data_IF_847187570218
#
_entry.id   IF_847187570218
#
_cell.length_a   1.000
_cell.length_b   1.000
_cell.length_c   1.000
_cell.angle_alpha   90.00
_cell.angle_beta   90.00
_cell.angle_gamma   90.00
#
_symmetry.space_group_name_H-M   'P 1'
#
loop_
_entity.id
_entity.type
_entity.pdbx_description
1 polymer ?
#
# COMPACT_ATOMS: atom_id res chain seq x y z
N UNK A 1 -13.75 27.41 -64.04
CA UNK A 1 -12.97 27.90 -63.38
C UNK A 1 -11.77 27.15 -62.32
N UNK A 2 -10.46 26.78 -63.48
CA UNK A 2 -9.34 26.16 -63.01
C UNK A 2 -8.68 26.85 -61.63
N UNK A 3 -8.71 26.94 -60.04
CA UNK A 3 -7.95 27.27 -59.31
C UNK A 3 -6.01 26.90 -59.81
N UNK A 4 -5.44 28.34 -60.24
CA UNK A 4 -4.15 28.25 -60.23
C UNK A 4 -3.48 27.99 -58.69
N UNK A 5 -3.37 26.84 -58.18
CA UNK A 5 -2.41 26.85 -56.74
C UNK A 5 -1.32 27.50 -56.94
N UNK A 6 -0.88 28.44 -56.52
CA UNK A 6 0.24 29.38 -56.46
C UNK A 6 1.35 28.66 -56.15
N UNK A 7 2.47 27.80 -57.15
CA UNK A 7 3.27 26.92 -57.24
C UNK A 7 4.39 27.52 -55.67
N UNK A 8 4.60 28.93 -55.57
CA UNK A 8 5.46 29.55 -54.70
C UNK A 8 5.06 28.92 -53.19
N UNK A 9 3.40 28.81 -53.16
CA UNK A 9 2.87 28.95 -51.66
C UNK A 9 2.99 27.46 -51.31
N UNK A 10 2.70 26.47 -52.26
CA UNK A 10 3.18 24.97 -52.20
C UNK A 10 4.57 24.86 -51.66
N UNK A 11 5.45 25.10 -52.53
CA UNK A 11 7.16 25.33 -52.17
C UNK A 11 6.76 25.79 -51.10
N UNK A 12 6.68 26.70 -50.43
CA UNK A 12 6.95 27.24 -48.78
C UNK A 12 5.90 26.39 -47.72
N UNK A 13 4.84 25.70 -48.40
CA UNK A 13 4.47 24.51 -47.30
C UNK A 13 5.04 23.65 -47.17
N UNK A 14 5.88 23.20 -48.18
CA UNK A 14 6.36 21.61 -48.04
C UNK A 14 7.59 22.17 -47.21
N UNK A 15 8.35 23.64 -47.37
CA UNK A 15 9.33 23.75 -46.50
C UNK A 15 9.15 23.61 -44.80
N UNK A 16 8.04 24.30 -45.46
CA UNK A 16 7.31 24.99 -43.20
C UNK A 16 7.57 23.06 -42.89
N UNK A 17 6.68 22.14 -43.80
CA UNK A 17 6.27 20.75 -42.97
C UNK A 17 7.35 20.12 -42.66
N UNK A 18 8.49 20.08 -44.14
CA UNK A 18 10.19 19.44 -43.52
C UNK A 18 11.06 19.98 -42.68
N UNK A 19 10.13 21.41 -42.42
CA UNK A 19 10.91 21.97 -40.96
C UNK A 19 10.80 21.28 -40.28
N UNK A 20 9.52 21.55 -39.63
CA UNK A 20 8.88 20.95 -38.50
C UNK A 20 9.01 19.19 -38.20
N UNK A 21 8.95 18.46 -39.28
CA UNK A 21 9.38 17.18 -39.41
C UNK A 21 10.85 16.67 -38.92
N UNK A 22 11.62 17.31 -39.61
CA UNK A 22 12.59 17.50 -38.46
C UNK A 22 12.94 18.04 -37.60
N UNK A 23 12.90 18.98 -37.27
CA UNK A 23 12.33 19.76 -35.68
C UNK A 23 11.91 18.43 -34.58
N UNK A 24 10.78 17.74 -34.97
CA UNK A 24 10.09 16.88 -34.40
C UNK A 24 10.97 15.58 -33.89
N UNK A 25 11.50 15.40 -35.29
CA UNK A 25 12.54 13.82 -35.41
C UNK A 25 13.56 14.11 -34.36
N UNK A 26 14.40 15.47 -34.04
CA UNK A 26 15.31 15.40 -33.46
C UNK A 26 15.20 15.42 -31.90
N UNK A 27 14.14 15.75 -31.41
CA UNK A 27 13.75 15.87 -29.97
C UNK A 27 13.38 14.41 -29.58
N UNK A 28 12.86 13.67 -30.11
CA UNK A 28 12.70 12.20 -29.83
C UNK A 28 14.01 11.11 -30.00
N UNK A 29 14.70 11.17 -30.69
CA UNK A 29 15.90 10.45 -31.12
C UNK A 29 17.12 10.56 -30.05
N UNK A 30 17.49 12.04 -29.34
CA UNK A 30 18.36 11.99 -28.57
C UNK A 30 17.58 11.69 -27.16
N UNK A 31 16.79 11.08 -26.39
CA UNK A 31 16.27 10.40 -25.77
C UNK A 31 16.31 9.16 -25.20
N UNK A 32 15.73 8.58 -26.70
CA UNK A 32 16.06 6.93 -26.99
C UNK A 32 17.83 6.82 -27.16
N UNK A 33 18.36 7.75 -27.74
CA UNK A 33 19.83 7.36 -27.70
C UNK A 33 20.33 7.37 -26.21
N UNK A 34 20.54 8.12 -25.77
CA UNK A 34 20.88 8.19 -24.35
C UNK A 34 20.77 6.70 -23.43
N UNK A 35 18.91 6.30 -23.67
CA UNK A 35 18.58 5.43 -22.95
C UNK A 35 19.54 4.37 -23.23
N UNK A 36 19.21 4.21 -25.03
CA UNK A 36 20.28 2.78 -25.49
C UNK A 36 21.73 2.95 -24.75
N UNK A 37 22.38 4.27 -25.24
CA UNK A 37 24.05 4.33 -24.40
C UNK A 37 24.29 4.14 -22.96
N UNK A 38 23.42 4.39 -22.33
CA UNK A 38 23.00 4.61 -20.54
C UNK A 38 23.23 2.98 -20.22
N UNK A 39 21.89 2.10 -21.18
CA UNK A 39 21.74 0.42 -20.66
C UNK A 39 23.44 -0.38 -21.32
N UNK A 40 23.57 0.22 -22.29
CA UNK A 40 25.22 -0.39 -23.13
C UNK A 40 26.12 -0.44 -21.83
N UNK A 41 26.54 1.01 -21.57
CA UNK A 41 27.37 0.91 -20.17
C UNK A 41 27.19 0.49 -19.13
N UNK A 42 25.55 0.22 -18.77
CA UNK A 42 25.27 -0.66 -17.66
C UNK A 42 26.10 -2.00 -17.57
N UNK A 43 25.41 -3.03 -18.63
CA UNK A 43 25.56 -3.78 -19.10
C UNK A 43 27.41 -4.28 -19.31
N UNK A 44 27.97 -2.96 -19.77
CA UNK A 44 29.74 -3.41 -19.88
C UNK A 44 30.18 -3.50 -18.22
N UNK A 45 29.57 -2.22 -17.41
CA UNK A 45 29.75 -2.12 -15.97
C UNK A 45 29.63 -3.53 -15.19
N UNK A 46 28.43 -4.10 -15.10
CA UNK A 46 28.43 -5.59 -14.82
C UNK A 46 29.04 -6.40 -15.25
N UNK A 47 29.91 -6.30 -16.17
CA UNK A 47 30.54 -7.94 -16.82
C UNK A 47 31.84 -7.31 -16.17
N UNK A 48 32.40 -6.40 -16.46
CA UNK A 48 33.38 -5.91 -16.00
C UNK A 48 33.89 -6.52 -14.53
N UNK A 49 32.82 -6.06 -13.51
CA UNK A 49 32.94 -6.17 -12.21
C UNK A 49 32.33 -8.31 -11.88
N UNK A 50 31.75 -8.56 -13.06
CA UNK A 50 31.36 -10.04 -12.93
C UNK A 50 33.70 -10.63 -13.05
N UNK A 51 33.91 -10.27 -13.87
CA UNK A 51 35.51 -10.43 -14.92
C UNK A 51 36.35 -10.81 -13.46
N UNK A 52 36.47 -9.05 -13.28
CA UNK A 52 37.87 -8.73 -13.18
C UNK A 52 37.18 -8.16 -11.07
N UNK A 53 36.51 -8.06 -11.02
CA UNK A 53 36.55 -7.45 -9.32
C UNK A 53 37.00 -8.49 -8.34
N UNK A 54 37.64 -8.28 -7.79
CA UNK A 54 38.84 -8.86 -6.37
C UNK A 54 38.31 -10.22 -6.04
N UNK A 55 36.83 -10.15 -5.26
CA UNK A 55 36.18 -11.17 -4.84
C UNK A 55 35.03 -11.33 -5.68
N UNK A 56 34.54 -12.89 -5.42
CA UNK A 56 33.18 -13.20 -6.37
C UNK A 56 32.39 -12.33 -5.60
N UNK A 57 30.94 -11.69 -6.66
CA UNK A 57 30.01 -11.08 -6.48
C UNK A 57 28.73 -12.15 -7.09
N UNK A 58 27.72 -12.08 -6.02
CA UNK A 58 26.56 -12.33 -6.55
C UNK A 58 25.55 -11.24 -7.25
N UNK A 59 25.75 -11.61 -8.24
CA UNK A 59 24.75 -10.65 -9.61
C UNK A 59 23.32 -10.34 -8.94
N UNK A 60 22.67 -11.09 -8.59
CA UNK A 60 21.19 -10.84 -7.92
C UNK A 60 21.41 -9.89 -7.17
N UNK A 61 22.42 -10.11 -5.77
CA UNK A 61 22.32 -8.88 -4.90
C UNK A 61 22.88 -7.68 -5.72
N UNK A 62 23.82 -7.97 -6.27
CA UNK A 62 24.80 -6.58 -6.86
C UNK A 62 23.46 -5.97 -7.74
N UNK A 63 23.32 -6.45 -8.45
CA UNK A 63 21.71 -5.65 -9.23
C UNK A 63 20.64 -5.15 -8.76
N UNK A 64 20.22 -6.38 -7.44
CA UNK A 64 19.12 -5.49 -6.78
C UNK A 64 19.30 -4.33 -6.08
N UNK A 65 20.66 -4.26 -5.51
CA UNK A 65 20.75 -3.45 -4.42
C UNK A 65 21.24 -1.38 -5.80
N UNK A 66 21.26 -1.83 -6.48
CA UNK A 66 21.56 -1.06 -7.74
C UNK A 66 20.27 -0.55 -8.59
N UNK A 67 18.99 -1.37 -8.88
CA UNK A 67 17.80 -1.63 -8.74
C UNK A 67 17.36 -0.47 -7.80
N UNK A 68 17.53 -0.90 -6.58
CA UNK A 68 16.85 -0.23 -5.07
C UNK A 68 17.23 0.96 -4.84
N UNK A 69 18.81 1.55 -5.50
CA UNK A 69 19.07 2.78 -4.69
C UNK A 69 18.27 3.83 -6.26
N UNK A 70 18.41 3.10 -7.92
CA UNK A 70 17.74 4.35 -8.92
C UNK A 70 16.51 3.92 -8.19
N UNK A 71 15.76 3.31 -7.57
CA UNK A 71 14.39 3.36 -7.62
C UNK A 71 14.40 4.47 -6.48
N UNK A 72 14.84 4.70 -5.42
CA UNK A 72 15.01 5.16 -4.22
C UNK A 72 15.19 6.95 -4.30
N UNK A 73 15.99 7.29 -5.48
CA UNK A 73 16.28 7.97 -6.02
C UNK A 73 14.93 8.95 -6.62
N UNK A 74 13.80 7.97 -7.20
CA UNK A 74 12.61 9.28 -7.88
C UNK A 74 11.48 9.32 -5.80
N UNK A 75 11.69 8.46 -5.46
CA UNK A 75 10.57 8.61 -4.00
C UNK A 75 10.69 6.87 -3.43
N UNK A 76 9.98 7.15 -1.95
CA UNK A 76 10.56 6.09 -1.29
C UNK A 76 9.23 4.71 -1.33
N UNK A 77 8.31 4.94 -2.25
CA UNK A 77 7.00 3.94 -2.57
C UNK A 77 7.09 3.27 -4.24
N UNK A 78 8.15 3.66 -4.59
CA UNK A 78 8.52 3.28 -6.08
C UNK A 78 9.49 1.39 -5.74
N UNK A 79 8.85 0.58 -5.47
CA UNK A 79 9.61 -0.66 -5.20
C UNK A 79 9.51 -1.75 -6.50
N UNK A 80 10.76 -2.19 -6.52
CA UNK A 80 10.78 -4.34 -7.62
C UNK A 80 11.05 -4.70 -6.36
N UNK A 81 9.79 -5.45 -6.90
CA UNK A 81 9.48 -7.20 -6.18
C UNK A 81 9.87 -8.41 -7.56
N UNK A 82 10.85 -9.06 -7.17
CA UNK A 82 11.21 -10.42 -7.71
C UNK A 82 10.58 -10.86 -7.29
N UNK A 83 10.59 -12.56 -8.29
CA UNK A 83 9.76 -13.66 -8.36
C UNK A 83 9.48 -13.60 -7.05
N UNK A 84 10.35 -13.85 -5.97
CA UNK A 84 10.55 -14.49 -4.28
C UNK A 84 9.54 -13.67 -4.00
N UNK A 85 9.84 -12.30 -3.87
CA UNK A 85 9.08 -11.63 -3.12
C UNK A 85 7.61 -11.12 -3.40
N UNK A 86 6.81 -11.69 -4.53
CA UNK A 86 5.60 -11.60 -4.97
C UNK A 86 4.34 -11.76 -3.92
N UNK A 87 4.90 -12.41 -2.85
CA UNK A 87 4.14 -12.92 -1.51
C UNK A 87 4.10 -11.30 -0.71
N UNK A 88 4.81 -10.69 -0.94
CA UNK A 88 4.91 -9.60 0.16
C UNK A 88 3.93 -8.66 -0.59
N UNK A 89 4.39 -8.60 -2.01
CA UNK A 89 3.14 -7.35 -2.77
C UNK A 89 1.89 -7.62 -2.64
N UNK A 90 2.05 -9.16 -3.10
CA UNK A 90 -0.22 -9.32 -2.52
C UNK A 90 -0.05 -9.13 -1.46
N UNK A 91 -0.01 -9.51 -0.12
CA UNK A 91 0.12 -9.12 1.17
C UNK A 91 -0.21 -7.44 1.33
N UNK A 92 0.40 -6.69 0.58
CA UNK A 92 0.41 -5.35 0.35
C UNK A 92 -1.00 -5.01 0.16
N UNK A 93 -1.39 -5.45 -1.19
CA UNK A 93 -2.64 -5.41 -1.56
C UNK A 93 -3.76 -6.45 -0.92
N UNK A 94 -3.68 -7.04 -1.10
CA UNK A 94 -4.89 -8.11 0.02
C UNK A 94 -4.81 -7.76 1.46
N UNK A 95 -4.25 -7.55 2.12
CA UNK A 95 -3.53 -7.22 3.46
C UNK A 95 -4.03 -8.65 4.33
N UNK A 96 -3.92 -9.57 3.63
CA UNK A 96 -3.64 -11.48 4.49
C UNK A 96 -2.05 -11.04 3.52
N UNK A 97 -1.89 -12.19 4.73
CA UNK A 97 -0.57 -12.44 4.96
C UNK A 97 -0.18 -14.20 5.20
N UNK A 98 0.41 -14.86 4.76
CA UNK A 98 1.01 -16.48 5.18
C UNK A 98 1.46 -16.33 6.48
N UNK A 99 0.77 -16.89 7.71
CA UNK A 99 1.30 -16.93 9.11
C UNK A 99 0.76 -17.44 10.08
N UNK A 100 0.52 -17.43 11.08
CA UNK A 100 0.08 -18.44 12.05
C UNK A 100 -0.97 -17.56 12.64
N UNK A 101 -1.20 -16.29 12.53
CA UNK A 101 -2.48 -15.37 13.44
C UNK A 101 -2.17 -15.43 14.65
N UNK A 102 -1.35 -14.37 15.21
CA UNK A 102 -0.92 -13.92 16.81
C UNK A 102 -0.03 -12.80 17.02
N UNK A 103 -0.33 -11.94 17.83
CA UNK A 103 0.30 -10.96 18.20
C UNK A 103 1.28 -11.53 19.17
N UNK A 104 2.60 -11.25 18.86
CA UNK A 104 3.79 -10.86 19.63
C UNK A 104 4.28 -9.96 20.28
N UNK A 105 4.94 -9.89 21.58
CA UNK A 105 5.74 -8.93 21.99
C UNK A 105 7.27 -9.36 22.58
N UNK A 106 8.33 -8.72 23.29
CA UNK A 106 9.13 -8.67 23.31
C UNK A 106 9.48 -8.83 24.50
N UNK A 107 10.08 -9.77 25.62
CA UNK A 107 10.23 -9.81 26.70
C UNK A 107 11.94 -9.69 26.63
N UNK A 108 12.28 -8.44 27.07
CA UNK A 108 13.63 -7.64 27.36
C UNK A 108 14.52 -8.62 28.36
N UNK A 109 14.02 -9.33 29.67
CA UNK A 109 14.14 -9.41 31.02
C UNK A 109 14.86 -11.30 30.19
N UNK A 110 14.31 -12.16 28.99
CA UNK A 110 14.44 -13.48 28.63
C UNK A 110 15.03 -13.26 27.66
N UNK A 111 14.97 -12.07 26.95
CA UNK A 111 15.95 -11.50 25.38
C UNK A 111 15.07 -12.77 24.11
N UNK A 112 13.13 -12.56 24.49
CA UNK A 112 12.75 -13.49 23.64
C UNK A 112 11.34 -13.21 23.29
N UNK A 113 10.82 -13.00 21.88
CA UNK A 113 9.41 -12.85 21.62
C UNK A 113 8.44 -14.09 22.57
N UNK A 114 7.47 -13.49 22.88
CA UNK A 114 6.08 -14.23 23.59
C UNK A 114 4.73 -13.53 23.14
N UNK A 115 4.09 -14.87 22.80
CA UNK A 115 3.33 -14.69 22.10
C UNK A 115 1.74 -14.15 22.97
N UNK A 116 1.61 -12.99 22.55
CA UNK A 116 0.89 -11.83 23.28
C UNK A 116 -0.39 -12.10 23.48
N UNK A 117 -1.06 -12.43 21.93
CA UNK A 117 -2.27 -12.84 21.93
C UNK A 117 -3.02 -13.59 20.56
N UNK A 118 -3.24 -14.94 20.52
CA UNK A 118 -3.50 -16.18 19.06
C UNK A 118 -4.83 -15.94 19.16
N UNK A 119 -5.20 -15.19 17.86
CA UNK A 119 -6.43 -14.72 17.48
C UNK A 119 -7.28 -16.07 17.34
N UNK A 120 -8.45 -15.72 17.70
CA UNK A 120 -9.28 -16.57 17.58
C UNK A 120 -9.81 -17.68 15.72
N UNK A 121 -10.23 -18.54 15.70
CA UNK A 121 -9.87 -19.27 14.84
C UNK A 121 -8.77 -19.25 13.62
N UNK A 122 -7.66 -18.57 14.48
CA UNK A 122 -6.24 -18.94 13.47
C UNK A 122 -5.34 -19.76 13.95
N UNK A 123 -4.72 -20.13 12.99
CA UNK A 123 -3.61 -21.71 13.53
C UNK A 123 -2.94 -21.54 14.94
N UNK A 124 -2.22 -20.38 15.32
CA UNK A 124 -1.85 -20.08 16.62
C UNK A 124 -3.34 -21.09 17.58
N UNK A 125 -4.17 -20.31 17.66
CA UNK A 125 -5.32 -21.03 18.28
C UNK A 125 -5.50 -22.28 18.65
N UNK A 126 -5.45 -22.73 17.17
CA UNK A 126 -6.42 -24.12 16.54
C UNK A 126 -4.99 -24.90 17.19
N UNK A 127 -3.58 -25.01 17.27
CA UNK A 127 -2.67 -25.73 17.69
C UNK A 127 -2.70 -25.58 19.44
N UNK A 128 -3.33 -24.63 19.96
CA UNK A 128 -3.39 -24.68 20.90
C UNK A 128 -2.37 -23.61 21.99
N UNK A 129 -1.33 -22.64 21.13
CA UNK A 129 -0.54 -21.60 21.71
C UNK A 129 -1.51 -20.80 22.30
N UNK A 130 -1.10 -20.21 23.75
CA UNK A 130 -1.45 -19.29 24.16
C UNK A 130 -1.23 -18.11 24.09
N UNK A 131 -1.74 -17.07 25.04
CA UNK A 131 -0.86 -15.54 25.93
C UNK A 131 0.08 -16.18 26.75
N UNK A 132 1.57 -15.57 26.88
CA UNK A 132 2.13 -16.16 27.73
C UNK A 132 3.50 -17.08 27.55
N UNK A 133 3.01 -17.74 26.36
CA UNK A 133 4.10 -18.69 25.75
C UNK A 133 5.11 -17.73 25.50
N UNK A 134 6.56 -18.74 25.51
CA UNK A 134 7.90 -17.48 25.17
C UNK A 134 8.61 -18.78 23.66
N UNK A 135 8.81 -17.89 22.61
CA UNK A 135 9.21 -18.68 22.10
C UNK A 135 10.61 -19.10 22.05
N UNK A 136 10.99 -20.30 21.91
CA UNK A 136 12.32 -20.75 22.47
C UNK A 136 12.93 -21.20 20.72
N UNK A 137 12.35 -22.21 20.02
CA UNK A 137 13.10 -22.37 18.58
C UNK A 137 11.82 -22.27 17.68
N UNK A 138 12.22 -22.17 16.25
CA UNK A 138 11.55 -22.55 15.14
C UNK A 138 12.54 -23.18 13.95
N UNK A 139 11.59 -24.79 13.94
CA UNK A 139 12.62 -25.51 12.96
C UNK A 139 13.64 -25.67 13.17
N UNK A 140 14.13 -25.58 15.18
CA UNK A 140 15.35 -26.30 15.48
C UNK A 140 16.33 -24.67 15.92
N UNK A 141 15.86 -23.98 15.08
CA UNK A 141 16.88 -22.55 14.92
C UNK A 141 16.31 -21.73 16.24
N UNK A 142 17.52 -21.30 17.01
CA UNK A 142 17.18 -20.61 18.65
C UNK A 142 17.12 -18.94 18.30
N UNK A 143 15.50 -18.72 19.05
CA UNK A 143 14.65 -17.45 19.07
C UNK A 143 15.38 -16.06 19.83
N UNK A 144 16.62 -16.60 20.71
CA UNK A 144 17.18 -16.21 21.95
C UNK A 144 17.89 -14.78 21.18
N UNK A 145 17.61 -13.41 21.84
CA UNK A 145 18.11 -12.36 21.20
C UNK A 145 17.68 -11.69 19.66
N UNK A 146 16.77 -12.33 18.65
CA UNK A 146 16.35 -11.97 18.02
C UNK A 146 14.74 -11.26 18.40
N UNK A 147 15.02 -9.87 17.75
CA UNK A 147 13.93 -8.89 18.13
C UNK A 147 12.67 -9.22 17.61
N UNK A 148 11.55 -8.85 17.56
CA UNK A 148 9.85 -9.02 17.34
C UNK A 148 9.74 -9.39 15.54
N UNK A 149 10.26 -8.43 15.13
CA UNK A 149 10.67 -8.25 13.52
C UNK A 149 11.22 -9.67 13.14
N UNK A 150 12.23 -9.85 13.55
CA UNK A 150 12.99 -11.27 12.99
C UNK A 150 11.82 -12.40 12.64
N UNK A 151 11.48 -12.50 14.55
CA UNK A 151 10.83 -13.51 14.71
C UNK A 151 9.67 -13.67 13.89
N UNK A 152 8.62 -12.34 13.91
CA UNK A 152 7.24 -12.08 13.39
C UNK A 152 7.86 -13.07 11.59
N UNK A 153 8.95 -12.43 11.30
CA UNK A 153 9.22 -12.90 9.55
C UNK A 153 9.33 -13.90 9.76
N UNK A 154 10.17 -14.57 10.56
CA UNK A 154 10.46 -15.87 10.39
C UNK A 154 8.81 -16.84 10.76
N UNK A 155 8.04 -16.63 11.39
CA UNK A 155 6.96 -16.85 11.84
C UNK A 155 5.78 -17.10 10.48
N UNK A 156 6.14 -16.02 9.35
CA UNK A 156 5.44 -15.57 7.99
C UNK A 156 5.60 -16.84 7.04
N UNK A 157 5.32 -16.68 6.29
CA UNK A 157 5.98 -17.38 4.93
C UNK A 157 4.42 -18.00 4.07
N UNK A 158 5.23 -19.18 2.93
CA UNK A 158 3.86 -19.46 2.03
C UNK A 158 2.93 -20.01 3.15
N UNK A 159 1.70 -19.71 2.26
CA UNK A 159 0.32 -20.59 2.68
C UNK A 159 0.23 -22.13 2.42
N UNK A 160 0.18 -22.82 3.43
CA UNK A 160 -0.24 -24.17 3.50
C UNK A 160 1.70 -24.90 3.64
N UNK A 161 2.48 -23.69 3.59
CA UNK A 161 3.85 -24.37 4.44
C UNK A 161 3.90 -25.26 6.23
N UNK A 162 4.57 -25.82 6.58
CA UNK A 162 4.52 -26.56 7.65
C UNK A 162 6.17 -26.05 8.50
N UNK A 163 5.88 -25.64 9.66
CA UNK A 163 7.18 -25.47 10.63
C UNK A 163 6.31 -26.35 12.08
N UNK A 164 7.77 -26.30 12.69
CA UNK A 164 7.66 -26.77 14.13
C UNK A 164 8.04 -25.23 14.89
N UNK A 165 7.20 -25.36 16.09
CA UNK A 165 7.57 -24.07 16.84
C UNK A 165 7.65 -24.75 18.70
N UNK A 166 8.92 -25.09 19.23
CA UNK A 166 8.89 -25.04 20.18
C UNK A 166 9.07 -23.74 21.42
N UNK A 167 7.95 -23.97 22.61
CA UNK A 167 7.54 -22.87 23.65
C UNK A 167 7.88 -23.43 24.98
N UNK A 168 8.33 -22.69 25.58
CA UNK A 168 8.05 -22.44 27.15
C UNK A 168 7.14 -21.65 27.62
N UNK A 169 5.98 -22.53 28.64
CA UNK A 169 4.88 -22.57 28.90
C UNK A 169 4.69 -22.08 30.64
N UNK A 170 4.82 -20.63 31.20
CA UNK A 170 4.65 -20.58 32.53
C UNK A 170 3.44 -21.82 33.42
N UNK A 171 4.37 -22.06 34.38
CA UNK A 171 3.58 -23.24 35.34
C UNK A 171 3.91 -24.47 34.37
N UNK A 172 4.36 -25.18 33.23
CA UNK A 172 4.53 -26.30 32.62
C UNK A 172 5.89 -26.75 32.44
N UNK A 173 6.36 -28.23 32.85
CA UNK A 173 7.64 -28.00 33.64
C UNK A 173 8.91 -28.66 32.67
N UNK A 174 8.24 -28.84 31.28
CA UNK A 174 8.34 -28.97 30.00
C UNK A 174 8.13 -28.21 28.71
N UNK A 175 9.23 -28.06 27.90
CA UNK A 175 8.66 -27.21 26.89
C UNK A 175 7.87 -28.05 25.72
N UNK A 176 7.00 -27.43 25.08
CA UNK A 176 5.94 -27.53 24.79
C UNK A 176 6.01 -27.66 23.09
N UNK A 177 6.13 -28.43 22.05
CA UNK A 177 6.09 -28.53 20.72
C UNK A 177 4.80 -28.24 19.85
N UNK A 178 4.86 -27.39 19.26
CA UNK A 178 3.78 -27.41 18.24
C UNK A 178 4.19 -27.96 16.73
N UNK A 179 3.26 -28.22 15.79
CA UNK A 179 3.54 -28.01 14.47
C UNK A 179 2.54 -27.19 13.84
N UNK A 180 2.68 -26.38 12.99
CA UNK A 180 2.35 -25.40 12.86
C UNK A 180 1.89 -24.90 11.03
N UNK A 181 0.87 -24.76 10.64
CA UNK A 181 0.61 -25.14 9.19
C UNK A 181 0.13 -23.81 9.16
N UNK A 182 0.79 -22.37 8.12
CA UNK A 182 0.40 -21.03 7.58
C UNK A 182 -0.16 -20.58 7.05
N UNK A 183 -1.51 -20.10 7.14
CA UNK A 183 -2.68 -20.04 6.97
C UNK A 183 -2.81 -18.82 6.40
N UNK A 184 -3.18 -18.03 5.11
CA UNK A 184 -3.80 -16.96 4.97
C UNK A 184 -4.16 -15.96 5.89
N UNK A 185 -3.80 -15.47 6.48
CA UNK A 185 -4.12 -14.33 7.65
C UNK A 185 -4.77 -13.39 7.85
N UNK A 186 -6.02 -13.00 7.90
CA UNK A 186 -6.84 -11.63 7.40
C UNK A 186 -7.25 -11.02 8.15
N UNK A 187 -6.42 -9.96 9.33
CA UNK A 187 -6.85 -9.14 10.19
C UNK A 187 -8.54 -8.22 9.96
N UNK A 188 -9.13 -8.25 10.71
CA UNK A 188 -10.57 -7.56 10.17
C UNK A 188 -9.70 -6.01 10.00
N UNK A 189 -10.47 -4.97 9.17
CA UNK A 189 -10.14 -3.91 9.01
C UNK A 189 -10.93 -2.63 9.68
N UNK A 190 -12.18 -2.97 10.30
CA UNK A 190 -13.08 -2.66 11.42
C UNK A 190 -12.68 -3.50 12.27
N UNK A 191 -11.39 -3.25 13.71
CA UNK A 191 -11.74 -4.17 14.05
C UNK A 191 -12.87 -3.96 15.23
N UNK A 192 -13.05 -2.60 15.97
CA UNK A 192 -14.11 -2.38 16.44
C UNK A 192 -15.11 -1.54 15.93
N UNK A 193 -16.20 -2.00 16.50
CA UNK A 193 -17.36 -0.54 16.00
C UNK A 193 -18.42 -0.85 17.46
N UNK A 194 -18.59 0.13 18.10
CA UNK A 194 -19.56 0.11 18.84
C UNK A 194 -20.23 1.62 19.03
N UNK A 195 -21.67 1.73 20.06
CA UNK A 195 -21.78 2.88 20.99
C UNK A 195 -21.30 3.17 21.82
N UNK A 196 -20.26 4.64 21.54
CA UNK A 196 -19.36 4.56 22.61
C UNK A 196 -20.29 5.79 23.97
N UNK A 197 -20.70 6.90 23.46
CA UNK A 197 -21.70 7.48 24.21
C UNK A 197 -22.96 7.91 23.90
N UNK A 198 -24.29 8.17 24.81
CA UNK A 198 -25.04 8.39 24.47
C UNK A 198 -25.70 7.67 23.14
N UNK A 199 -25.80 8.58 22.02
CA UNK A 199 -26.07 7.64 20.76
C UNK A 199 -25.04 8.04 19.63
N UNK A 200 -23.88 8.02 20.26
CA UNK A 200 -22.58 8.57 18.81
C UNK A 200 -21.74 7.06 18.65
N UNK A 201 -22.22 6.57 17.55
CA UNK A 201 -21.30 5.28 17.25
C UNK A 201 -20.16 5.81 17.21
N UNK A 202 -19.58 4.89 17.06
CA UNK A 202 -17.59 4.67 16.44
C UNK A 202 -17.36 3.78 16.05
N UNK A 203 -16.72 3.94 14.90
CA UNK A 203 -15.97 2.69 13.46
C UNK A 203 -14.48 2.99 14.33
N UNK A 204 -13.81 2.17 14.57
CA UNK A 204 -12.45 2.17 13.91
C UNK A 204 -11.75 1.18 13.04
N UNK A 205 -11.33 2.00 11.53
CA UNK A 205 -11.23 1.73 10.24
C UNK A 205 -9.38 1.62 9.92
N UNK A 206 -8.77 0.53 10.29
CA UNK A 206 -7.29 0.53 10.53
C UNK A 206 -6.74 0.57 9.11
N UNK A 207 -7.40 0.00 8.24
CA UNK A 207 -6.67 -0.53 6.93
C UNK A 207 -8.22 -0.04 5.83
N UNK A 208 -7.20 0.22 4.50
CA UNK A 208 -7.98 -0.27 2.95
C UNK A 208 -7.46 -1.18 2.13
N UNK A 209 -7.08 -2.03 2.63
CA UNK A 209 -6.48 -3.68 2.28
C UNK A 209 -7.91 -4.78 2.84
N UNK A 210 -8.12 -5.34 1.50
CA UNK A 210 -8.94 -6.37 1.68
C UNK A 210 -10.26 -5.74 0.82
N UNK A 211 -11.45 -6.25 1.62
CA UNK A 211 -13.16 -5.30 1.76
C UNK A 211 -13.30 -4.56 2.82
N UNK A 212 -12.74 -3.73 3.21
CA UNK A 212 -12.71 -2.34 4.43
C UNK A 212 -14.45 -1.78 3.96
N UNK A 213 -15.00 -1.47 2.51
CA UNK A 213 -15.96 -0.78 2.37
C UNK A 213 -17.04 -1.72 2.83
N UNK A 214 -17.08 -2.98 3.16
CA UNK A 214 -18.43 -3.75 3.13
C UNK A 214 -18.15 -4.00 4.28
N UNK A 215 -17.22 -4.48 5.38
CA UNK A 215 -16.92 -4.22 6.68
C UNK A 215 -17.51 -3.12 7.44
N UNK A 216 -17.03 -1.89 6.91
CA UNK A 216 -17.31 -0.28 7.50
C UNK A 216 -19.15 -0.52 7.15
N UNK A 217 -19.61 -0.79 6.16
CA UNK A 217 -20.90 -0.67 5.79
C UNK A 217 -22.18 -1.54 6.95
N UNK A 218 -21.51 -3.14 6.97
CA UNK A 218 -22.11 -3.63 7.93
C UNK A 218 -21.80 -3.06 9.63
N UNK A 219 -20.68 -2.22 9.78
CA UNK A 219 -20.72 -1.83 11.24
C UNK A 219 -21.51 -0.59 11.37
N UNK A 220 -21.56 0.15 9.72
CA UNK A 220 -22.44 1.29 10.33
C UNK A 220 -23.85 1.10 10.37
N UNK A 221 -24.68 -0.12 9.93
CA UNK A 221 -25.70 -0.43 9.46
C UNK A 221 -26.43 -0.80 10.95
N UNK A 222 -25.33 -1.80 11.64
CA UNK A 222 -25.65 -2.35 12.79
C UNK A 222 -25.68 -1.40 14.10
N UNK A 223 -24.63 -0.04 13.44
CA UNK A 223 -24.72 0.70 14.89
C UNK A 223 -26.40 1.78 14.59
N UNK A 224 -26.51 2.19 13.17
CA UNK A 224 -28.20 2.74 12.96
C UNK A 224 -29.27 1.77 13.61
N UNK A 225 -29.00 0.49 13.18
CA UNK A 225 -30.47 -0.39 14.33
C UNK A 225 -29.75 -0.15 15.49
N UNK A 226 -29.51 0.16 16.20
CA UNK A 226 -28.93 0.55 17.66
C UNK A 226 -30.04 1.97 17.84
N UNK A 227 -30.02 2.84 16.88
CA UNK A 227 -30.39 4.09 17.15
C UNK A 227 -29.31 5.69 17.46
N UNK A 228 -28.10 5.00 16.62
CA UNK A 228 -27.14 5.91 16.65
C UNK A 228 -27.58 7.29 16.17
N UNK A 229 -27.19 8.67 16.06
CA UNK A 229 -27.71 9.60 15.76
C UNK A 229 -26.47 10.77 15.37
N UNK A 230 -25.25 10.51 15.67
CA UNK A 230 -24.22 10.89 15.11
C UNK A 230 -22.70 9.43 15.10
N UNK A 231 -21.63 9.90 14.15
CA UNK A 231 -21.06 8.77 14.27
C UNK A 231 -18.99 9.71 14.25
N UNK A 232 -18.85 8.87 14.55
CA UNK A 232 -17.28 8.98 14.93
C UNK A 232 -16.33 7.62 13.99
N UNK A 233 -15.71 8.44 12.94
CA UNK A 233 -14.53 7.45 12.16
C UNK A 233 -13.25 7.45 12.33
N UNK A 234 -13.01 6.53 12.79
CA UNK A 234 -11.43 6.47 13.60
C UNK A 234 -10.55 5.78 12.36
N UNK A 235 -9.46 7.38 12.02
CA UNK A 235 -8.37 6.79 11.03
C UNK A 235 -7.02 6.84 11.41
N UNK A 236 -6.54 6.91 12.44
CA UNK A 236 -5.27 7.51 13.41
C UNK A 236 -4.90 6.29 13.46
N UNK A 237 -3.39 5.92 12.63
CA UNK A 237 -2.90 5.22 12.81
C UNK A 237 -2.86 4.43 11.43
N UNK A 238 -3.94 4.55 10.61
CA UNK A 238 -4.38 4.03 9.37
C UNK A 238 -3.47 4.71 8.23
N UNK A 239 -2.50 4.05 7.56
CA UNK A 239 -1.79 4.19 6.13
C UNK A 239 -2.25 3.86 4.89
N UNK A 240 -3.51 3.72 5.18
CA UNK A 240 -4.52 3.51 3.44
C UNK A 240 -4.11 2.08 3.16
N UNK A 241 -4.31 2.32 1.69
CA UNK A 241 -4.45 0.83 1.07
C UNK A 241 -5.13 1.68 -0.70
N UNK A 242 -6.16 0.86 -0.69
CA UNK A 242 -7.00 0.74 -2.53
C UNK A 242 -7.84 1.99 -2.09
N UNK A 243 -7.33 2.62 -3.38
CA UNK A 243 -8.47 4.24 -3.63
C UNK A 243 -9.94 3.99 -3.41
N UNK A 244 -10.41 2.89 -4.52
CA UNK A 244 -11.59 2.59 -4.68
C UNK A 244 -12.15 2.27 -2.93
N UNK A 245 -12.00 1.73 -2.38
CA UNK A 245 -12.55 1.48 -1.20
C UNK A 245 -12.69 2.80 -0.76
N UNK A 246 -11.95 3.47 -0.72
CA UNK A 246 -11.85 4.99 -0.11
C UNK A 246 -13.06 5.70 -0.37
N UNK A 247 -13.45 5.70 -2.19
CA UNK A 247 -14.41 5.99 -2.38
C UNK A 247 -15.74 5.50 -1.90
N UNK A 248 -16.05 4.13 -1.88
CA UNK A 248 -16.99 3.61 -1.42
C UNK A 248 -17.47 4.08 -0.31
N UNK A 249 -16.18 3.98 0.54
CA UNK A 249 -17.06 4.69 1.88
C UNK A 249 -17.32 5.72 2.17
N UNK A 250 -16.88 6.95 1.14
CA UNK A 250 -16.91 8.20 0.91
C UNK A 250 -18.72 8.39 0.11
N UNK A 251 -18.75 7.58 -0.53
CA UNK A 251 -20.37 6.99 -0.99
C UNK A 251 -20.88 6.69 -0.27
N UNK A 252 -21.41 6.72 0.80
CA UNK A 252 -22.46 6.13 2.01
C UNK A 252 -22.70 7.39 2.57
N UNK A 253 -22.10 8.55 2.58
CA UNK A 253 -22.32 9.47 3.06
C UNK A 253 -22.77 10.80 2.01
N UNK A 254 -22.25 10.61 0.93
CA UNK A 254 -22.17 11.83 0.11
C UNK A 254 -23.46 11.77 -1.56
N UNK A 255 -24.12 12.58 -2.01
CA UNK A 255 -24.69 12.22 -2.60
C UNK A 255 -24.10 11.90 -3.90
N UNK A 256 -24.52 10.93 -5.21
CA UNK A 256 -24.29 10.91 -6.36
C UNK A 256 -24.31 11.76 -6.94
N UNK A 257 -22.56 11.62 -7.79
CA UNK A 257 -22.08 12.32 -8.83
C UNK A 257 -21.11 13.51 -8.60
N UNK A 258 -20.88 13.25 -6.99
CA UNK A 258 -19.66 14.33 -6.82
C UNK A 258 -18.43 14.01 -6.80
N UNK A 259 -17.34 14.59 -7.45
CA UNK A 259 -15.75 14.29 -7.30
C UNK A 259 -15.36 14.35 -6.39
N UNK A 260 -15.24 12.92 -6.00
CA UNK A 260 -14.49 12.57 -4.48
C UNK A 260 -12.96 12.55 -4.62
N UNK A 261 -11.75 12.36 -5.81
CA UNK A 261 -10.76 12.26 -6.07
C UNK A 261 -10.37 12.55 -7.47
N UNK A 262 -9.36 13.28 -7.99
CA UNK A 262 -8.67 13.28 -9.28
C UNK A 262 -7.39 12.56 -9.08
N UNK A 263 -6.55 11.80 -10.33
CA UNK A 263 -5.49 11.53 -10.23
C UNK A 263 -5.09 12.48 -11.77
N UNK A 264 -3.49 12.95 -11.63
CA UNK A 264 -3.13 13.23 -12.65
C UNK A 264 -1.73 12.46 -12.82
N UNK A 265 -1.17 12.00 -13.60
CA UNK A 265 0.37 11.97 -14.16
C UNK A 265 0.45 12.18 -15.49
N UNK A 266 1.60 11.34 -15.96
CA UNK A 266 2.19 12.23 -17.01
C UNK A 266 1.28 11.80 -18.21
N UNK A 267 0.57 10.18 -18.35
CA UNK A 267 0.13 9.80 -19.26
C UNK A 267 -1.15 10.59 -19.07
N UNK A 268 -2.00 10.08 -20.58
CA UNK A 268 -3.85 10.03 -19.84
C UNK A 268 -4.36 8.93 -19.13
N UNK A 269 -3.86 7.77 -19.56
CA UNK A 269 -4.21 6.64 -18.77
C UNK A 269 -3.63 6.52 -16.98
N UNK A 270 -2.42 7.80 -16.88
CA UNK A 270 -2.75 7.89 -15.62
C UNK A 270 -3.43 8.81 -14.87
N UNK A 271 -4.74 9.20 -15.55
CA UNK A 271 -5.17 10.58 -15.32
C UNK A 271 -6.85 9.72 -14.85
N UNK A 272 -7.53 10.28 -13.94
CA UNK A 272 -8.91 9.31 -13.60
C UNK A 272 -9.48 10.22 -12.58
N UNK A 273 -11.20 10.15 -12.68
CA UNK A 273 -11.67 11.52 -12.16
C UNK A 273 -12.59 10.24 -11.42
N UNK A 274 -12.84 10.22 -10.31
CA UNK A 274 -13.58 8.71 -8.83
C UNK A 274 -14.58 10.00 -8.68
N UNK A 275 -16.00 9.38 -8.53
CA UNK A 275 -17.14 9.78 -8.04
C UNK A 275 -17.83 8.92 -7.45
N UNK A 276 -19.00 9.88 -6.62
CA UNK A 276 -19.81 9.02 -5.96
C UNK A 276 -20.80 8.32 -7.07
N UNK A 277 -20.91 6.98 -7.51
CA UNK A 277 -21.81 6.63 -8.26
C UNK A 277 -23.21 5.61 -7.94
N UNK A 278 -23.57 5.44 -6.47
CA UNK A 278 -24.31 5.26 -5.63
C UNK A 278 -25.42 6.04 -4.92
N UNK A 279 -25.92 5.86 -4.35
CA UNK A 279 -27.10 6.07 -3.57
C UNK A 279 -26.68 6.34 -2.57
N UNK A 280 -26.61 7.37 -1.49
CA UNK A 280 -25.57 7.24 0.03
C UNK A 280 -26.50 6.54 1.25
N UNK A 281 -26.14 6.09 1.88
CA UNK A 281 -26.39 5.48 3.43
C UNK A 281 -27.39 6.36 3.55
N UNK A 282 -26.92 7.22 3.94
CA UNK A 282 -27.18 8.74 5.05
C UNK A 282 -26.42 9.90 4.61
N UNK A 283 -27.14 10.88 4.14
CA UNK A 283 -26.26 12.15 4.22
C UNK A 283 -26.38 13.07 5.04
N UNK A 284 -27.32 12.59 6.36
CA UNK A 284 -27.75 13.71 7.36
C UNK A 284 -26.68 13.15 8.76
N UNK A 285 -26.32 12.08 9.21
CA UNK A 285 -26.06 11.85 10.02
C UNK A 285 -24.89 12.55 10.66
N UNK A 286 -24.41 13.18 11.88
CA UNK A 286 -23.50 14.17 11.92
C UNK A 286 -21.85 13.36 11.58
N UNK A 287 -20.89 13.40 10.93
CA UNK A 287 -19.51 12.79 10.95
C UNK A 287 -18.60 13.51 11.89
N UNK A 288 -17.87 12.67 12.61
CA UNK A 288 -16.80 13.51 12.99
C UNK A 288 -15.51 12.34 12.45
N UNK A 289 -14.48 12.73 11.95
CA UNK A 289 -13.16 12.07 11.54
C UNK A 289 -11.74 12.18 12.13
N UNK A 290 -10.99 11.55 12.90
CA UNK A 290 -10.44 11.25 13.70
C UNK A 290 -9.14 10.85 13.04
N UNK A 291 -8.33 11.78 13.08
CA UNK A 291 -6.97 11.40 12.34
C UNK A 291 -5.42 11.86 12.97
N UNK A 292 -4.45 11.22 12.84
CA UNK A 292 -3.04 12.10 13.20
C UNK A 292 -1.86 11.34 12.26
N UNK A 293 -0.69 11.97 12.33
CA UNK A 293 0.21 11.59 11.86
C UNK A 293 0.66 10.24 11.33
N UNK A 294 -0.24 8.96 11.28
CA UNK A 294 -0.22 7.99 10.96
C UNK A 294 -1.42 7.66 10.00
N UNK A 295 -1.79 8.65 10.18
CA UNK A 295 -3.10 8.79 8.69
C UNK A 295 -2.85 9.22 7.66
N UNK A 296 -2.94 7.96 6.44
CA UNK A 296 -1.65 8.41 5.00
C UNK A 296 -2.64 7.76 3.94
N UNK A 297 -2.36 8.21 2.50
CA UNK A 297 -3.22 7.98 1.73
C UNK A 297 -4.69 7.98 1.49
N UNK A 298 -5.05 6.60 0.95
CA UNK A 298 -6.58 6.53 0.85
C UNK A 298 -7.48 6.97 2.33
N UNK A 299 -6.63 7.07 3.33
CA UNK A 299 -7.22 7.56 4.78
C UNK A 299 -7.65 9.38 4.78
N UNK A 300 -6.67 9.57 3.71
CA UNK A 300 -6.61 11.12 3.55
C UNK A 300 -7.32 11.18 2.75
N UNK A 301 -7.57 10.27 1.34
CA UNK A 301 -8.40 10.66 0.41
C UNK A 301 -9.83 10.98 1.14
N UNK A 302 -10.04 10.08 1.85
CA UNK A 302 -11.53 9.85 2.72
C UNK A 302 -12.18 10.65 3.68
N UNK A 303 -10.62 11.49 4.83
CA UNK A 303 -10.82 12.43 5.33
C UNK A 303 -10.72 13.67 4.35
N UNK A 304 -10.13 14.07 3.50
CA UNK A 304 -9.68 15.20 2.74
C UNK A 304 -11.25 15.52 1.96
N UNK A 305 -12.06 14.27 1.40
CA UNK A 305 -13.47 14.43 0.46
C UNK A 305 -14.47 15.04 1.45
N UNK A 306 -14.41 13.93 2.65
CA UNK A 306 -15.26 14.07 3.31
C UNK A 306 -15.48 15.84 4.11
N UNK A 307 -14.23 16.10 4.26
CA UNK A 307 -13.99 17.75 4.73
C UNK A 307 -14.17 18.98 3.76
N UNK A 308 -13.56 18.37 2.49
CA UNK A 308 -13.90 19.30 1.42
C UNK A 308 -15.03 20.14 0.47
N UNK A 309 -16.10 18.56 1.26
CA UNK A 309 -17.25 18.59 0.66
C UNK A 309 -18.43 18.84 2.18
N UNK A 310 -17.60 19.38 3.22
CA UNK A 310 -18.78 20.20 4.25
C UNK A 310 -19.59 18.64 4.79
N UNK A 311 -18.98 17.78 4.29
CA UNK A 311 -19.73 16.37 4.98
C UNK A 311 -19.22 15.89 6.47
N UNK A 312 -17.90 15.97 6.84
CA UNK A 312 -17.65 16.01 8.26
C UNK A 312 -16.52 16.75 8.89
N UNK A 313 -16.66 16.98 10.40
CA UNK A 313 -15.23 17.30 10.92
C UNK A 313 -14.30 16.60 11.05
N UNK A 314 -13.31 17.38 10.60
CA UNK A 314 -11.93 16.58 11.06
C UNK A 314 -11.60 17.04 12.37
N UNK A 315 -11.10 15.96 12.85
CA UNK A 315 -10.27 16.29 14.38
C UNK A 315 -8.79 15.09 14.89
N UNK A 316 -8.10 16.08 15.28
CA UNK A 316 -6.78 15.50 15.45
C UNK A 316 -5.62 16.43 15.22
N UNK A 317 -4.37 15.33 14.26
CA UNK A 317 -3.34 16.42 13.88
C UNK A 317 -3.10 16.06 12.83
N UNK A 318 -2.21 16.86 12.03
CA UNK A 318 -1.95 16.89 10.77
C UNK A 318 -0.93 15.51 10.11
N UNK A 319 -1.92 14.77 9.58
CA UNK A 319 -1.99 13.51 8.41
C UNK A 319 -0.70 13.29 7.72
N UNK A 320 -0.31 11.98 7.51
CA UNK A 320 1.02 11.86 6.84
C UNK A 320 1.52 12.89 5.62
N UNK A 321 0.44 12.99 4.91
CA UNK A 321 0.80 13.33 3.36
C UNK A 321 1.01 12.76 2.67
N UNK A 322 0.84 11.64 2.26
CA UNK A 322 1.29 11.13 1.15
C UNK A 322 -0.31 11.22 -0.15
N UNK A 323 0.15 12.01 -1.20
CA UNK A 323 -0.69 11.87 -2.10
C UNK A 323 0.13 11.10 -3.37
N UNK A 324 0.94 10.38 -3.85
CA UNK A 324 1.13 9.72 -4.25
C UNK A 324 0.55 7.93 -4.85
N UNK A 325 0.32 7.87 -5.76
CA UNK A 325 -0.86 6.86 -6.16
C UNK A 325 0.32 5.73 -7.38
N UNK A 326 0.47 4.61 -6.80
CA UNK A 326 1.18 3.29 -7.07
C UNK A 326 0.21 2.84 -8.19
N UNK A 327 1.45 1.94 -9.25
CA UNK A 327 0.51 1.13 -9.78
C UNK A 327 1.05 -0.20 -10.13
N UNK A 328 0.56 -1.28 -9.47
CA UNK A 328 2.16 -2.58 -10.35
C UNK A 328 2.29 -2.80 -11.54
N UNK A 329 3.59 -3.02 -12.30
CA UNK A 329 3.46 -3.41 -13.36
C UNK A 329 4.40 -4.61 -13.36
N UNK A 330 3.58 -5.34 -14.20
CA UNK A 330 4.71 -7.00 -14.24
C UNK A 330 5.80 -6.33 -15.29
N UNK A 331 6.78 -7.33 -14.74
CA UNK A 331 7.91 -7.05 -15.60
C UNK A 331 8.68 -8.69 -15.84
N UNK A 332 9.84 -8.58 -16.82
CA UNK A 332 10.19 -10.53 -17.33
C UNK A 332 10.67 -10.99 -15.94
N UNK A 333 10.54 -12.56 -15.83
CA UNK A 333 10.79 -13.37 -15.25
C UNK A 333 9.94 -13.26 -13.51
N UNK A 334 8.60 -13.00 -13.69
CA UNK A 334 7.69 -12.96 -12.64
C UNK A 334 8.01 -11.67 -12.06
N UNK A 335 8.72 -10.80 -12.24
CA UNK A 335 8.75 -9.71 -11.46
C UNK A 335 8.17 -8.35 -11.76
N UNK A 336 7.75 -7.86 -10.60
CA UNK A 336 6.81 -7.08 -10.45
C UNK A 336 7.49 -5.34 -10.08
N UNK A 337 7.12 -4.01 -10.62
CA UNK A 337 7.06 -2.95 -10.43
C UNK A 337 6.40 -2.17 -9.92
N UNK A 338 6.14 -1.79 -8.74
CA UNK A 338 5.07 -1.01 -8.36
C UNK A 338 5.87 0.53 -8.51
N UNK A 339 5.12 0.91 -9.49
CA UNK A 339 5.48 2.53 -9.95
C UNK A 339 4.94 3.74 -9.68
N UNK A 340 5.11 5.07 -8.80
CA UNK A 340 4.27 6.01 -8.66
C UNK A 340 4.37 6.46 -10.21
N UNK A 341 2.68 6.31 -10.44
CA UNK A 341 2.03 7.10 -11.97
C UNK A 341 2.04 8.22 -11.87
N UNK A 342 1.07 8.75 -10.30
CA UNK A 342 0.13 9.71 -10.32
C UNK A 342 0.13 10.60 -8.83
N UNK A 343 0.23 12.10 -8.98
CA UNK A 343 -0.45 12.18 -7.61
C UNK A 343 -1.99 12.52 -7.61
N UNK A 344 -2.63 12.23 -6.79
CA UNK A 344 -4.16 12.46 -6.24
C UNK A 344 -4.39 13.98 -5.68
N UNK A 345 -5.80 14.53 -5.96
CA UNK A 345 -6.51 15.87 -5.88
C UNK A 345 -7.40 15.32 -5.07
N UNK A 346 -7.87 16.02 -3.93
CA UNK A 346 -9.11 15.63 -3.29
C UNK A 346 -10.22 16.75 -3.76
N UNK A 347 -11.51 17.16 -3.29
CA UNK A 347 -12.38 18.09 -4.22
C UNK A 347 -11.82 19.34 -4.46
N UNK A 348 -11.63 19.96 -3.54
CA UNK A 348 -11.13 21.50 -3.23
C UNK A 348 -10.16 21.56 -4.64
N UNK A 349 -9.46 20.40 -5.15
CA UNK A 349 -8.14 20.56 -5.77
C UNK A 349 -6.80 20.23 -5.35
N UNK A 350 -6.71 20.61 -3.73
CA UNK A 350 -5.79 20.26 -3.06
C UNK A 350 -5.10 18.74 -3.12
N UNK A 351 -3.40 19.07 -3.27
CA UNK A 351 -2.71 17.54 -3.27
C UNK A 351 -2.56 17.83 -2.05
N UNK A 352 -2.69 16.36 -1.49
CA UNK A 352 -2.04 16.17 -0.13
C UNK A 352 -0.40 15.98 0.13
N UNK A 353 -0.17 15.57 -1.03
CA UNK A 353 1.11 15.35 -1.04
C UNK A 353 2.11 16.24 -0.43
N UNK A 354 2.69 16.38 1.01
CA UNK A 354 3.81 16.92 2.07
C UNK A 354 5.11 17.27 0.96
N UNK A 355 5.73 16.56 0.61
CA UNK A 355 7.16 16.15 0.29
C UNK A 355 7.05 16.23 -1.11
N UNK A 356 8.20 16.79 -1.92
CA UNK A 356 8.40 16.89 -3.01
C UNK A 356 9.55 16.12 -3.09
N UNK A 357 9.92 14.77 -3.53
CA UNK A 357 10.82 14.23 -4.27
C UNK A 357 11.47 14.47 -4.94
N UNK A 358 11.32 15.58 -5.74
CA UNK A 358 12.24 16.16 -6.83
C UNK A 358 13.00 16.96 -7.14
N UNK A 359 12.94 17.25 -5.35
CA UNK A 359 14.12 18.63 -5.28
C UNK A 359 14.68 18.21 -4.09
#
# INVERSE_FOLDING_TARGET
>A
MKKFFNRRAVILLTAILAVVAFFSFKSSDNRTFQLAKNMEIFNAIVKELDMFYVDTIDPNKTLREGIDAMLMSLDPYTNYFPEEDQSELEQMIKGSYGGIGSMITYDVKRKRSVIAEPYEGMPAAQVGLRAGDILLTLDGKDLEGKTNAEVSEMLRGQVGTTFSLRVERPGVSKPIDFKIVRKSIQLPTVPYAGVVSGKTGYINLNSFSGNPSKEFKQAFLDLKSKGITSLVIDLRGNGGGLLDEAVEIVNFFVPRGKTIVVTKGKTKQAASVYKTLREPIDTEIPLVVLVNSGTASSSEILAGALQDLDRAVIVGNRTFGKGLVQIPRSLPYGGTLKVTTSKYYIPSGRCVQAIDYKH
#
